data_IF_378258353943
#
_entry.id   IF_378258353943
#
_cell.length_a   1.000
_cell.length_b   1.000
_cell.length_c   1.000
_cell.angle_alpha   90.00
_cell.angle_beta   90.00
_cell.angle_gamma   90.00
#
_symmetry.space_group_name_H-M   'P 1'
#
loop_
_entity.id
_entity.type
_entity.pdbx_description
1 polymer ?
#
# COMPACT_ATOMS: atom_id res chain seq x y z
N UNK A 1 -26.55 27.51 13.32
CA UNK A 1 -27.14 26.12 13.33
C UNK A 1 -26.49 25.52 12.24
N UNK A 2 -26.18 25.57 11.55
CA UNK A 2 -25.34 24.97 10.24
C UNK A 2 -23.46 25.01 10.59
N UNK A 3 -22.97 25.57 11.16
CA UNK A 3 -21.81 25.85 11.94
C UNK A 3 -21.32 24.41 12.71
N UNK A 4 -22.80 24.36 13.68
CA UNK A 4 -22.31 23.13 14.42
C UNK A 4 -22.78 21.97 14.17
N UNK A 5 -23.61 21.75 13.19
CA UNK A 5 -23.54 20.25 12.72
C UNK A 5 -21.75 20.61 11.29
N UNK A 6 -21.05 21.35 10.95
CA UNK A 6 -19.99 20.85 10.41
C UNK A 6 -19.26 20.46 11.76
N UNK A 7 -19.25 20.95 12.46
CA UNK A 7 -18.22 20.64 13.89
C UNK A 7 -18.03 19.34 14.11
N UNK A 8 -19.41 19.10 14.82
CA UNK A 8 -19.78 17.66 15.11
C UNK A 8 -19.49 16.31 13.88
N UNK A 9 -19.74 16.55 12.88
CA UNK A 9 -19.13 16.18 11.70
C UNK A 9 -17.78 15.83 11.39
N UNK A 10 -17.07 16.56 11.74
CA UNK A 10 -15.47 16.66 11.89
C UNK A 10 -14.96 16.29 12.91
N UNK A 11 -15.84 16.15 13.85
CA UNK A 11 -15.15 15.48 15.06
C UNK A 11 -15.34 14.04 14.79
N UNK A 12 -16.58 13.68 14.44
CA UNK A 12 -16.89 12.46 13.96
C UNK A 12 -16.07 11.69 13.70
N UNK A 13 -15.74 12.58 12.35
CA UNK A 13 -14.54 12.24 10.96
C UNK A 13 -13.41 11.43 11.70
N UNK A 14 -12.85 12.47 12.63
CA UNK A 14 -11.89 12.38 13.36
C UNK A 14 -11.66 11.36 14.18
N UNK A 15 -12.76 11.08 15.09
CA UNK A 15 -12.53 10.00 16.38
C UNK A 15 -12.67 9.04 14.97
N UNK A 16 -13.26 8.77 14.43
CA UNK A 16 -13.23 7.33 13.40
C UNK A 16 -12.09 7.34 12.55
N UNK A 17 -10.97 8.09 12.07
CA UNK A 17 -9.86 7.85 11.92
C UNK A 17 -8.86 7.34 12.66
N UNK A 18 -9.51 8.17 13.76
CA UNK A 18 -8.76 7.33 15.20
C UNK A 18 -8.98 5.86 15.48
N UNK A 19 -10.22 5.54 15.30
CA UNK A 19 -10.04 4.12 15.06
C UNK A 19 -9.40 3.34 14.43
N UNK A 20 -10.14 3.57 13.07
CA UNK A 20 -9.02 3.08 12.11
C UNK A 20 -7.93 2.88 12.02
N UNK A 21 -7.27 3.95 12.47
CA UNK A 21 -5.73 3.82 12.84
C UNK A 21 -5.64 2.76 13.93
N UNK A 22 -6.36 2.69 14.90
CA UNK A 22 -5.95 1.78 16.28
C UNK A 22 -6.32 0.44 15.32
N UNK A 23 -7.14 0.21 14.91
CA UNK A 23 -7.97 -1.34 14.27
C UNK A 23 -6.91 -1.76 12.91
N UNK A 24 -6.06 -0.78 12.80
CA UNK A 24 -5.40 -0.79 11.45
C UNK A 24 -3.45 -1.73 11.86
N UNK A 25 -3.33 -0.77 13.20
CA UNK A 25 -1.98 -1.01 14.23
C UNK A 25 -2.14 -2.81 14.73
N UNK A 26 -3.68 -2.84 15.29
CA UNK A 26 -4.04 -4.00 15.71
C UNK A 26 -4.36 -5.24 14.95
N UNK A 27 -4.37 -4.95 13.49
CA UNK A 27 -4.48 -5.57 12.58
C UNK A 27 -2.63 -6.06 12.36
N UNK A 28 -1.82 -5.38 12.37
CA UNK A 28 -0.59 -5.57 11.60
C UNK A 28 0.18 -6.39 12.89
N UNK A 29 0.09 -6.11 14.40
CA UNK A 29 0.44 -6.90 15.16
C UNK A 29 0.15 -8.54 14.95
N UNK A 30 -0.92 -8.64 15.03
CA UNK A 30 -2.13 -10.01 15.04
C UNK A 30 -1.74 -10.72 13.77
N UNK A 31 -1.21 -9.79 12.06
CA UNK A 31 -0.87 -10.50 11.28
C UNK A 31 0.49 -11.15 11.11
N UNK A 32 1.48 -10.23 11.85
CA UNK A 32 2.83 -10.58 12.54
C UNK A 32 3.04 -11.89 13.07
N UNK A 33 2.27 -11.80 14.11
CA UNK A 33 2.30 -12.71 14.89
C UNK A 33 1.41 -14.40 13.85
N UNK A 34 0.37 -13.81 13.22
CA UNK A 34 0.12 -15.11 11.94
C UNK A 34 0.68 -15.61 10.78
N UNK A 35 1.59 -14.32 10.87
CA UNK A 35 3.21 -14.77 9.58
C UNK A 35 4.03 -15.45 10.86
N UNK A 36 4.28 -15.49 11.45
CA UNK A 36 4.99 -16.30 12.65
C UNK A 36 4.56 -17.58 12.73
N UNK A 37 3.51 -18.07 12.14
CA UNK A 37 3.28 -19.39 12.09
C UNK A 37 3.37 -20.18 10.65
N UNK A 38 3.38 -19.31 9.71
CA UNK A 38 3.68 -19.17 8.45
C UNK A 38 5.16 -18.96 7.98
N UNK A 39 6.16 -18.34 8.45
CA UNK A 39 7.44 -18.39 8.57
C UNK A 39 8.45 -19.69 8.30
N UNK A 40 7.28 -21.05 8.11
CA UNK A 40 8.12 -22.25 8.11
C UNK A 40 8.66 -22.04 6.79
N UNK A 41 9.48 -21.35 6.10
CA UNK A 41 9.85 -21.39 4.75
C UNK A 41 11.40 -20.47 4.26
N UNK A 42 12.58 -21.19 4.10
CA UNK A 42 12.56 -21.20 3.02
C UNK A 42 13.43 -22.47 3.23
N UNK A 43 12.83 -23.83 3.03
CA UNK A 43 13.44 -24.93 2.16
C UNK A 43 14.99 -25.79 1.85
N UNK A 44 15.33 -25.17 3.40
CA UNK A 44 16.70 -25.92 3.34
C UNK A 44 17.57 -26.66 4.68
N UNK A 45 16.65 -26.32 5.89
CA UNK A 45 16.25 -27.31 6.73
C UNK A 45 15.19 -27.78 7.39
N UNK A 46 14.75 -28.80 7.58
CA UNK A 46 14.07 -29.33 8.37
C UNK A 46 14.23 -30.98 8.15
N UNK A 47 14.98 -31.89 8.35
CA UNK A 47 15.27 -32.76 9.05
C UNK A 47 15.01 -32.96 10.36
N UNK A 48 14.23 -32.08 11.26
CA UNK A 48 14.10 -31.71 12.65
C UNK A 48 12.57 -31.68 12.54
N UNK A 49 11.84 -32.48 12.88
CA UNK A 49 10.07 -32.82 12.92
C UNK A 49 9.48 -31.04 13.48
N UNK A 50 8.88 -30.40 12.75
CA UNK A 50 8.33 -29.49 13.36
C UNK A 50 6.73 -29.72 13.17
N UNK A 51 6.39 -30.97 13.67
CA UNK A 51 4.96 -31.19 13.56
C UNK A 51 4.14 -29.70 14.76
N UNK A 52 3.26 -29.35 13.23
CA UNK A 52 2.13 -28.07 13.28
C UNK A 52 1.27 -28.97 14.54
N UNK A 53 1.54 -28.84 15.79
CA UNK A 53 0.97 -29.73 16.66
C UNK A 53 -0.64 -29.21 16.89
N UNK A 54 -1.52 -29.82 16.87
CA UNK A 54 -3.33 -29.87 17.10
C UNK A 54 -3.21 -28.60 17.71
N UNK A 55 -2.36 -28.17 18.90
CA UNK A 55 -2.51 -27.12 20.01
C UNK A 55 -2.20 -25.44 18.70
N UNK A 56 -1.33 -25.91 18.47
CA UNK A 56 -0.75 -24.68 17.01
C UNK A 56 -1.95 -24.61 15.81
N UNK A 57 -2.62 -25.47 15.34
CA UNK A 57 -3.76 -25.51 14.78
C UNK A 57 -4.47 -24.41 15.45
N UNK A 58 -4.79 -24.77 16.89
CA UNK A 58 -6.41 -24.30 17.15
C UNK A 58 -6.14 -22.95 17.38
N UNK A 59 -5.09 -22.54 17.62
CA UNK A 59 -4.20 -21.01 18.16
C UNK A 59 -4.51 -20.57 17.04
N UNK A 60 -3.75 -20.71 15.60
CA UNK A 60 -4.01 -19.98 14.17
C UNK A 60 -5.30 -19.76 13.57
N UNK A 61 -5.99 -20.49 14.34
CA UNK A 61 -7.51 -20.93 13.46
C UNK A 61 -8.32 -19.40 14.54
N UNK A 62 -7.88 -19.51 15.80
CA UNK A 62 -8.38 -18.56 16.78
C UNK A 62 -8.02 -17.41 16.38
N UNK A 63 -6.59 -16.90 16.58
CA UNK A 63 -6.37 -15.51 15.87
C UNK A 63 -6.58 -15.40 14.16
N UNK A 64 -6.79 -16.17 13.49
CA UNK A 64 -7.48 -15.81 12.51
C UNK A 64 -8.98 -15.25 12.30
N UNK A 65 -9.44 -15.93 13.06
CA UNK A 65 -10.83 -15.61 13.34
C UNK A 65 -10.76 -14.07 13.82
N UNK A 66 -10.11 -14.20 14.98
CA UNK A 66 -9.96 -12.69 15.18
C UNK A 66 -9.50 -11.46 14.77
N UNK A 67 -8.84 -11.67 13.76
CA UNK A 67 -8.72 -10.88 12.34
C UNK A 67 -9.55 -10.79 11.76
N UNK A 68 -10.45 -11.41 11.25
CA UNK A 68 -11.06 -11.69 9.93
C UNK A 68 -12.26 -10.60 11.11
N UNK A 69 -12.78 -10.18 12.19
CA UNK A 69 -13.39 -9.54 13.05
C UNK A 69 -13.13 -8.22 13.05
N UNK A 70 -11.66 -8.14 13.08
CA UNK A 70 -10.56 -6.90 13.17
C UNK A 70 -11.06 -6.11 11.72
N UNK A 71 -10.92 -7.23 10.52
CA UNK A 71 -11.11 -6.57 9.67
C UNK A 71 -12.38 -6.13 9.28
N UNK A 72 -13.76 -6.81 9.35
CA UNK A 72 -14.95 -6.37 9.26
C UNK A 72 -14.97 -4.79 9.93
N UNK A 73 -14.83 -4.76 11.29
CA UNK A 73 -15.22 -3.56 11.95
C UNK A 73 -14.11 -2.44 11.51
N UNK A 74 -13.04 -2.80 10.76
CA UNK A 74 -12.34 -1.48 9.98
C UNK A 74 -13.05 -1.50 8.77
N UNK A 75 -13.41 -2.21 7.74
CA UNK A 75 -14.72 -2.23 6.72
C UNK A 75 -15.48 -1.28 7.09
N UNK A 76 -16.39 -1.33 8.40
CA UNK A 76 -17.84 -0.94 8.77
C UNK A 76 -16.99 0.88 9.01
N UNK A 77 -16.04 1.35 9.94
CA UNK A 77 -15.55 2.51 9.74
C UNK A 77 -15.27 3.06 8.58
N UNK A 78 -14.96 2.79 7.69
CA UNK A 78 -14.05 2.88 6.25
C UNK A 78 -15.31 3.30 5.65
N UNK A 79 -16.85 2.42 5.47
CA UNK A 79 -18.09 2.59 5.29
C UNK A 79 -18.74 3.54 5.96
N UNK A 80 -18.64 4.05 7.42
CA UNK A 80 -18.81 5.11 8.06
C UNK A 80 -17.90 6.19 7.47
N UNK A 81 -16.77 6.02 7.35
CA UNK A 81 -16.34 7.42 6.80
C UNK A 81 -16.98 7.63 5.42
N UNK A 82 -16.95 6.70 4.46
CA UNK A 82 -17.40 7.11 2.97
C UNK A 82 -18.61 7.69 3.21
N UNK A 83 -19.42 7.59 4.12
CA UNK A 83 -20.82 8.12 4.02
C UNK A 83 -20.85 9.52 4.63
N UNK A 84 -19.64 10.15 5.61
CA UNK A 84 -19.83 11.03 6.36
C UNK A 84 -19.13 12.05 5.25
N UNK A 85 -17.96 11.19 4.59
CA UNK A 85 -17.28 12.21 3.45
C UNK A 85 -18.63 12.68 2.34
N UNK A 86 -19.22 11.58 1.98
CA UNK A 86 -20.37 12.27 0.79
C UNK A 86 -21.27 13.47 1.51
N UNK A 87 -21.56 13.22 2.77
CA UNK A 87 -22.67 14.05 3.59
C UNK A 87 -21.74 15.53 3.52
N UNK A 88 -20.69 15.57 3.69
CA UNK A 88 -19.59 16.83 4.10
C UNK A 88 -19.50 17.40 2.43
N UNK A 89 -19.66 16.87 1.50
CA UNK A 89 -19.32 17.69 0.07
C UNK A 89 -17.91 17.78 -0.18
N UNK A 90 -17.21 16.13 0.89
CA UNK A 90 -15.70 16.44 0.78
C UNK A 90 -15.02 16.74 0.33
N UNK A 91 -13.82 18.21 0.26
CA UNK A 91 -12.67 18.33 -0.66
C UNK A 91 -11.75 17.26 -1.08
N UNK A 92 -11.25 17.36 -2.41
CA UNK A 92 -10.02 16.77 -3.21
C UNK A 92 -9.31 16.00 -2.27
N UNK A 93 -8.86 16.42 -0.74
CA UNK A 93 -8.05 15.33 0.37
C UNK A 93 -8.85 14.74 0.91
N UNK A 94 -9.79 15.18 1.11
CA UNK A 94 -10.41 13.84 2.33
C UNK A 94 -11.25 12.60 1.36
N UNK A 95 -10.97 12.58 -0.05
CA UNK A 95 -11.37 12.09 -1.41
C UNK A 95 -10.13 10.76 -1.05
N UNK A 96 -8.73 11.81 -0.88
CA UNK A 96 -7.70 10.81 -1.11
C UNK A 96 -7.57 9.70 0.07
N UNK A 97 -7.59 10.79 0.97
CA UNK A 97 -7.64 10.09 2.42
C UNK A 97 -8.48 8.67 1.98
N UNK A 98 -9.76 8.88 2.35
CA UNK A 98 -10.49 7.69 2.00
C UNK A 98 -9.94 6.85 1.06
N UNK A 99 -9.99 7.14 0.05
CA UNK A 99 -8.95 6.25 -1.40
C UNK A 99 -8.01 4.77 -0.37
N UNK A 100 -7.15 5.84 0.71
CA UNK A 100 -6.01 5.01 1.10
C UNK A 100 -5.86 4.40 1.93
N UNK A 101 -7.39 4.66 3.02
CA UNK A 101 -7.82 3.42 3.88
C UNK A 101 -8.31 2.67 3.46
N UNK A 102 -9.17 2.60 1.88
CA UNK A 102 -9.72 1.60 1.04
C UNK A 102 -8.16 0.66 0.37
N UNK A 103 -7.64 0.99 -0.11
CA UNK A 103 -6.45 0.77 -0.27
C UNK A 103 -5.39 -0.07 0.68
N UNK A 104 -5.53 0.33 1.81
CA UNK A 104 -5.24 -0.10 2.86
C UNK A 104 -5.57 -1.31 3.58
N UNK A 105 -7.09 -1.41 3.83
CA UNK A 105 -7.82 -2.63 4.15
C UNK A 105 -8.03 -3.51 2.59
N UNK A 106 -7.84 -3.36 1.21
CA UNK A 106 -7.82 -4.49 0.49
C UNK A 106 -6.32 -5.55 0.54
N UNK A 107 -5.08 -4.20 1.35
CA UNK A 107 -3.83 -4.90 1.08
C UNK A 107 -3.68 -5.62 2.26
N UNK A 108 -4.20 -5.71 3.99
CA UNK A 108 -4.77 -6.59 4.98
C UNK A 108 -5.56 -7.69 4.57
N UNK A 109 -6.45 -7.70 3.83
CA UNK A 109 -7.18 -8.63 3.30
C UNK A 109 -6.45 -9.21 2.28
N UNK A 110 -5.54 -9.07 1.42
CA UNK A 110 -5.20 -9.78 0.38
C UNK A 110 -3.98 -10.85 1.58
N UNK A 111 -3.06 -10.20 2.33
CA UNK A 111 -1.97 -10.34 3.32
C UNK A 111 -2.76 -11.97 4.17
N UNK A 112 -4.05 -11.14 4.23
CA UNK A 112 -4.36 -12.52 5.45
C UNK A 112 -4.99 -13.56 4.27
N UNK A 113 -5.65 -13.45 3.31
CA UNK A 113 -5.83 -14.78 2.39
C UNK A 113 -4.54 -15.40 2.78
N UNK A 114 -3.48 -14.31 2.19
CA UNK A 114 -1.95 -15.42 1.40
C UNK A 114 -2.05 -16.00 2.55
N UNK A 115 -1.65 -15.44 4.07
CA UNK A 115 -1.06 -16.17 5.26
C UNK A 115 -1.70 -17.25 5.23
N UNK A 116 -3.20 -17.07 5.17
CA UNK A 116 -4.31 -18.25 5.85
C UNK A 116 -4.11 -19.89 4.49
N UNK A 117 -3.88 -19.66 3.27
CA UNK A 117 -3.43 -20.20 2.22
C UNK A 117 -2.75 -20.86 2.50
N UNK A 118 -1.31 -20.25 2.96
CA UNK A 118 0.00 -20.87 3.31
C UNK A 118 -0.07 -22.08 4.39
N UNK A 119 -0.56 -21.48 5.08
CA UNK A 119 -1.21 -22.33 6.78
C UNK A 119 -1.82 -23.73 6.72
N UNK A 120 -3.13 -23.50 5.73
CA UNK A 120 -4.11 -24.40 4.95
C UNK A 120 -3.31 -25.57 4.28
N UNK A 121 -2.16 -25.08 3.03
CA UNK A 121 -1.19 -25.93 2.72
C UNK A 121 -0.55 -26.33 3.30
N UNK A 122 0.20 -26.07 4.66
CA UNK A 122 1.08 -26.74 5.27
C UNK A 122 0.08 -27.83 6.12
N UNK A 123 -1.12 -27.16 6.85
CA UNK A 123 -1.63 -28.16 7.21
C UNK A 123 -2.33 -29.54 6.75
N UNK A 124 -2.73 -29.49 4.92
CA UNK A 124 -3.16 -30.41 4.31
C UNK A 124 -1.79 -31.49 4.22
N UNK A 125 -0.46 -30.54 4.05
CA UNK A 125 0.55 -31.63 3.80
C UNK A 125 0.83 -32.49 5.03
N UNK A 126 0.87 -31.75 6.49
CA UNK A 126 0.81 -32.38 7.81
C UNK A 126 -0.24 -33.38 7.38
N UNK A 127 -1.39 -33.35 6.95
CA UNK A 127 -2.60 -34.16 7.08
C UNK A 127 -1.78 -35.76 6.04
N UNK A 128 -1.92 -35.38 5.10
CA UNK A 128 -1.00 -36.32 4.05
C UNK A 128 0.24 -37.10 4.61
N UNK A 129 0.75 -36.53 5.14
CA UNK A 129 2.08 -37.16 5.68
C UNK A 129 1.85 -37.35 7.08
N UNK A 130 1.09 -37.17 7.99
CA UNK A 130 1.00 -37.73 9.47
C UNK A 130 0.47 -39.16 9.50
N UNK A 131 -0.38 -39.76 8.69
CA UNK A 131 -0.78 -40.75 8.12
C UNK A 131 0.21 -41.72 7.52
N UNK A 132 1.57 -41.38 7.47
CA UNK A 132 2.54 -41.82 6.88
C UNK A 132 4.02 -42.78 8.06
N UNK A 133 4.02 -41.81 8.82
CA UNK A 133 5.02 -42.29 9.95
C UNK A 133 4.87 -42.89 10.84
N UNK A 134 3.27 -42.80 11.30
CA UNK A 134 2.69 -43.50 12.88
C UNK A 134 2.85 -45.31 12.92
N UNK A 135 3.45 -45.88 11.84
CA UNK A 135 3.54 -47.15 11.60
C UNK A 135 4.81 -47.64 11.12
N UNK A 136 5.85 -47.89 11.66
CA UNK A 136 7.24 -48.32 11.07
C UNK A 136 7.62 -49.23 12.38
N UNK A 137 7.73 -50.22 13.18
CA UNK A 137 7.74 -51.39 13.33
C UNK A 137 8.80 -51.99 12.78
N UNK A 138 9.87 -51.86 12.04
CA UNK A 138 10.70 -52.73 11.73
C UNK A 138 12.04 -51.86 10.42
N UNK A 139 12.89 -51.27 11.56
CA UNK A 139 13.74 -50.27 11.32
C UNK A 139 15.18 -51.14 11.01
N UNK A 140 14.99 -52.47 10.55
CA UNK A 140 16.38 -53.46 10.55
C UNK A 140 16.50 -53.66 9.14
N UNK A 141 15.93 -53.91 7.83
CA UNK A 141 15.32 -54.15 6.57
C UNK A 141 15.54 -53.07 5.42
N UNK A 142 15.01 -51.68 5.98
CA UNK A 142 15.56 -50.41 5.10
C UNK A 142 16.15 -49.58 5.19
N UNK A 143 17.25 -50.00 5.12
CA UNK A 143 18.73 -49.25 5.26
C UNK A 143 19.37 -49.16 3.82
N UNK A 144 19.00 -50.40 3.32
CA UNK A 144 19.17 -50.27 1.79
C UNK A 144 17.92 -49.85 0.64
N UNK A 145 16.46 -49.98 1.04
CA UNK A 145 15.75 -49.27 0.44
C UNK A 145 15.85 -47.30 0.79
N UNK A 146 16.47 -47.15 1.75
CA UNK A 146 16.19 -45.63 2.50
C UNK A 146 17.03 -44.71 0.87
N UNK A 147 18.13 -45.73 1.07
CA UNK A 147 19.16 -44.77 -0.21
C UNK A 147 18.46 -44.79 -0.87
N UNK A 148 17.64 -45.23 -2.07
CA UNK A 148 16.86 -45.98 -3.02
C UNK A 148 15.74 -45.02 -3.13
N UNK A 149 15.01 -44.60 -1.99
CA UNK A 149 14.16 -43.67 -1.82
C UNK A 149 14.66 -42.26 -1.51
N UNK A 150 15.21 -42.30 -1.12
CA UNK A 150 16.02 -40.73 -1.29
C UNK A 150 16.59 -40.20 -2.46
N UNK A 151 16.96 -41.13 -3.34
CA UNK A 151 17.31 -40.51 -4.64
C UNK A 151 16.36 -40.54 -5.14
N UNK A 152 15.21 -41.34 -5.02
CA UNK A 152 13.54 -41.00 -6.04
C UNK A 152 12.88 -39.09 -5.22
N UNK A 153 13.61 -39.64 -4.19
CA UNK A 153 12.64 -38.04 -3.11
C UNK A 153 13.61 -37.25 -3.75
N UNK A 154 14.96 -36.66 -4.30
CA UNK A 154 16.05 -35.80 -4.56
C UNK A 154 15.59 -35.82 -5.90
N UNK A 155 15.27 -36.60 -6.76
CA UNK A 155 15.09 -36.69 -8.41
C UNK A 155 13.13 -35.58 -7.97
N UNK A 156 12.56 -35.91 -7.38
CA UNK A 156 11.07 -34.85 -7.35
C UNK A 156 11.70 -33.94 -6.83
N UNK A 157 12.51 -33.18 -6.10
CA UNK A 157 12.99 -32.10 -5.52
C UNK A 157 13.64 -31.62 -7.14
N UNK A 158 14.03 -32.19 -7.67
CA UNK A 158 14.58 -31.76 -9.03
C UNK A 158 13.90 -31.07 -9.56
N UNK A 159 12.92 -31.99 -10.24
CA UNK A 159 11.67 -31.67 -11.04
C UNK A 159 11.05 -30.80 -10.65
N UNK A 160 10.36 -30.56 -9.63
CA UNK A 160 9.84 -29.77 -8.83
C UNK A 160 10.61 -28.56 -8.96
N UNK A 161 11.93 -28.11 -8.53
CA UNK A 161 13.13 -27.40 -8.76
C UNK A 161 12.80 -26.36 -10.08
N UNK A 162 13.34 -27.41 -10.70
CA UNK A 162 12.76 -26.82 -12.26
C UNK A 162 11.89 -26.50 -12.85
N UNK A 163 10.32 -26.57 -12.38
CA UNK A 163 9.35 -26.16 -12.71
C UNK A 163 8.94 -24.66 -12.25
N UNK A 164 9.69 -24.53 -10.93
CA UNK A 164 9.61 -23.29 -10.29
C UNK A 164 10.79 -22.06 -10.69
N UNK A 165 11.62 -22.68 -11.36
CA UNK A 165 12.82 -21.93 -12.04
C UNK A 165 12.01 -22.00 -13.07
N UNK A 166 11.23 -22.77 -14.24
CA UNK A 166 10.78 -22.02 -15.23
C UNK A 166 9.45 -20.98 -15.42
N UNK A 167 9.13 -21.01 -14.19
CA UNK A 167 8.29 -19.86 -13.67
C UNK A 167 8.99 -18.58 -13.70
N UNK A 168 10.08 -18.55 -12.38
CA UNK A 168 10.58 -17.80 -12.38
C UNK A 168 11.12 -17.11 -13.34
N UNK A 169 11.81 -17.68 -14.19
CA UNK A 169 12.17 -17.26 -15.64
C UNK A 169 10.94 -16.78 -16.69
N UNK A 170 9.66 -17.12 -16.65
CA UNK A 170 8.24 -16.29 -17.41
C UNK A 170 8.05 -15.28 -16.62
N UNK A 171 8.47 -15.21 -15.24
CA UNK A 171 7.97 -13.92 -14.77
C UNK A 171 9.30 -12.99 -14.76
N UNK A 172 10.59 -13.32 -14.83
CA UNK A 172 11.29 -12.44 -14.82
C UNK A 172 11.38 -11.45 -16.80
N UNK A 173 10.92 -13.02 -17.73
CA UNK A 173 10.29 -11.81 -18.56
C UNK A 173 9.21 -11.06 -19.27
N UNK A 174 8.50 -11.34 -18.46
CA UNK A 174 6.94 -10.44 -17.90
C UNK A 174 7.11 -9.24 -17.25
N UNK A 175 8.28 -9.44 -16.62
CA UNK A 175 9.14 -7.75 -16.02
C UNK A 175 9.94 -7.40 -17.13
N UNK A 176 9.96 -7.78 -17.52
CA UNK A 176 11.57 -7.25 -18.68
C UNK A 176 10.80 -6.28 -19.58
N UNK A 177 9.76 -7.39 -19.93
CA UNK A 177 8.83 -6.64 -20.94
C UNK A 177 7.80 -5.69 -20.56
N UNK A 178 7.47 -5.42 -19.32
CA UNK A 178 6.73 -4.31 -18.46
C UNK A 178 7.62 -3.15 -18.24
N UNK A 179 8.91 -3.56 -17.76
CA UNK A 179 9.73 -2.01 -17.68
C UNK A 179 9.90 -1.15 -19.24
N UNK A 180 10.15 -2.58 -20.11
CA UNK A 180 9.89 -2.01 -21.38
C UNK A 180 9.02 -0.78 -21.79
N UNK A 181 7.66 -1.21 -21.75
CA UNK A 181 6.75 -0.76 -21.66
C UNK A 181 6.64 0.34 -20.96
N UNK A 182 6.77 0.40 -19.72
CA UNK A 182 7.16 1.21 -18.69
C UNK A 182 8.11 2.90 -19.63
N UNK A 183 9.46 1.75 -19.65
CA UNK A 183 10.66 3.24 -20.43
C UNK A 183 9.63 3.84 -21.58
N UNK A 184 8.77 3.26 -23.05
CA UNK A 184 8.24 3.82 -23.83
C UNK A 184 7.54 5.28 -23.33
N UNK A 185 6.79 4.46 -22.20
CA UNK A 185 5.38 5.93 -21.54
C UNK A 185 6.31 6.52 -20.48
N UNK A 186 7.15 6.55 -19.77
CA UNK A 186 8.35 7.63 -19.41
C UNK A 186 8.97 8.69 -20.80
N UNK A 187 8.94 8.12 -21.67
CA UNK A 187 9.62 8.49 -22.63
C UNK A 187 8.35 9.63 -23.42
N UNK A 188 7.49 8.77 -23.31
CA UNK A 188 6.35 10.02 -24.13
C UNK A 188 5.65 10.91 -23.21
N UNK A 189 5.79 10.56 -21.98
CA UNK A 189 5.65 11.56 -20.65
C UNK A 189 6.95 12.83 -20.61
N UNK A 190 8.07 12.51 -21.16
CA UNK A 190 8.89 13.25 -21.03
C UNK A 190 8.48 14.22 -22.47
N UNK A 191 8.41 13.67 -23.56
CA UNK A 191 7.70 14.07 -24.65
C UNK A 191 6.72 15.08 -24.89
N UNK A 192 5.37 14.73 -24.12
CA UNK A 192 4.25 15.45 -23.01
C UNK A 192 4.81 17.07 -22.73
N UNK A 193 5.78 17.12 -21.44
CA UNK A 193 6.35 17.61 -20.80
C UNK A 193 6.87 18.73 -21.67
N UNK A 194 8.18 18.14 -22.87
CA UNK A 194 8.77 19.18 -23.62
C UNK A 194 7.40 20.30 -24.66
N UNK A 195 6.38 18.92 -24.93
CA UNK A 195 5.46 19.86 -25.34
C UNK A 195 4.65 21.07 -24.70
N UNK A 196 4.85 20.63 -23.35
CA UNK A 196 4.49 21.63 -22.21
C UNK A 196 5.30 22.67 -22.13
N UNK A 197 6.27 22.60 -21.98
CA UNK A 197 7.08 23.32 -22.15
C UNK A 197 7.62 24.14 -23.01
N UNK A 198 7.33 23.79 -24.64
CA UNK A 198 6.65 24.60 -25.44
C UNK A 198 6.03 25.56 -25.49
N UNK A 199 4.62 25.96 -24.99
CA UNK A 199 3.53 26.30 -24.98
C UNK A 199 3.64 27.04 -23.11
N UNK A 200 5.42 27.46 -22.95
CA UNK A 200 5.32 28.29 -21.37
C UNK A 200 6.26 29.24 -22.05
N UNK A 201 6.50 29.79 -22.94
CA UNK A 201 7.04 30.79 -23.24
C UNK A 201 5.64 32.19 -23.21
N UNK A 202 4.55 31.88 -22.84
CA UNK A 202 3.51 32.58 -22.86
C UNK A 202 3.35 33.24 -21.03
N UNK A 203 4.02 32.72 -20.15
CA UNK A 203 4.19 33.18 -18.44
C UNK A 203 4.82 34.63 -18.61
N UNK A 204 5.95 34.91 -19.17
CA UNK A 204 6.72 36.21 -19.66
C UNK A 204 5.39 37.37 -20.14
N UNK A 205 4.88 37.05 -20.86
CA UNK A 205 3.91 37.74 -21.48
C UNK A 205 2.78 38.46 -20.49
N UNK A 206 2.03 37.35 -19.23
CA UNK A 206 1.29 37.37 -18.56
C UNK A 206 1.93 38.02 -17.19
N UNK A 207 2.93 37.68 -16.81
CA UNK A 207 3.70 38.35 -16.08
C UNK A 207 4.21 40.10 -16.30
N UNK A 208 4.98 40.45 -17.55
CA UNK A 208 4.95 41.60 -17.96
C UNK A 208 3.47 42.44 -17.86
N UNK A 209 2.29 41.49 -18.53
CA UNK A 209 1.14 42.16 -18.10
C UNK A 209 0.46 42.58 -17.02
N UNK A 210 0.77 42.02 -15.72
CA UNK A 210 0.79 42.24 -14.65
C UNK A 210 0.99 43.46 -13.65
N UNK A 211 2.81 43.47 -14.14
CA UNK A 211 3.73 44.20 -14.26
C UNK A 211 3.73 45.84 -14.32
N UNK A 212 2.75 45.49 -15.82
CA UNK A 212 2.72 47.02 -15.79
C UNK A 212 1.07 47.83 -15.72
N UNK A 213 0.03 47.40 -14.78
CA UNK A 213 -1.10 47.63 -14.02
C UNK A 213 -0.31 48.28 -12.96
N UNK A 214 0.22 47.58 -12.13
CA UNK A 214 1.09 48.24 -11.16
C UNK A 214 1.56 49.47 -11.28
N UNK A 215 2.69 49.56 -12.07
CA UNK A 215 3.40 50.60 -12.92
C UNK A 215 2.82 51.99 -12.89
N UNK A 216 1.98 51.98 -13.47
CA UNK A 216 0.62 52.79 -14.10
C UNK A 216 0.24 53.94 -12.30
N UNK A 217 0.35 53.72 -11.53
CA UNK A 217 0.12 54.09 -10.42
C UNK A 217 1.03 54.48 -9.60
N UNK A 218 1.99 53.88 -9.89
CA UNK A 218 3.06 54.59 -8.75
C UNK A 218 3.40 55.35 -9.84
N UNK A 219 3.25 55.96 -11.06
CA UNK A 219 3.84 56.92 -11.70
C UNK A 219 2.97 58.08 -11.92
N UNK A 220 1.71 57.88 -11.66
CA UNK A 220 0.72 58.76 -11.26
C UNK A 220 0.82 59.62 -10.16
N UNK A 221 0.94 58.74 -8.91
CA UNK A 221 1.51 58.99 -7.21
C UNK A 221 2.49 60.19 -7.43
N UNK A 222 3.27 59.62 -8.10
CA UNK A 222 5.12 60.25 -8.22
C UNK A 222 5.13 61.56 -9.07
N UNK A 223 4.06 61.66 -9.97
CA UNK A 223 3.68 62.84 -10.82
C UNK A 223 2.78 63.95 -9.94
N UNK A 224 1.77 63.70 -9.50
CA UNK A 224 1.38 64.41 -8.24
C UNK A 224 1.79 65.01 -7.15
N UNK A 225 2.81 64.47 -6.26
CA UNK A 225 3.58 64.67 -5.28
C UNK A 225 4.17 65.81 -6.39
N UNK A 226 5.19 65.37 -7.59
CA UNK A 226 6.04 66.60 -7.71
C UNK A 226 5.48 67.83 -8.41
N UNK A 227 4.23 67.44 -8.68
CA UNK A 227 3.34 68.61 -9.17
C UNK A 227 3.16 69.77 -7.86
N UNK A 228 2.65 68.83 -6.46
CA UNK A 228 2.43 69.47 -5.61
C UNK A 228 3.02 70.35 -4.42
N UNK A 229 5.05 69.82 -4.72
CA UNK A 229 5.88 70.35 -3.97
C UNK A 229 6.59 71.26 -4.90
N UNK A 230 6.11 71.49 -6.27
CA UNK A 230 7.13 72.49 -7.45
C UNK A 230 5.49 73.66 -6.89
N UNK A 231 4.58 73.55 -6.64
CA UNK A 231 3.56 74.26 -6.45
C UNK A 231 3.61 75.02 -4.94
N UNK A 232 3.92 74.23 -3.85
CA UNK A 232 4.61 74.54 -2.68
C UNK A 232 5.66 75.73 -2.47
N UNK A 233 7.21 75.23 -3.62
CA UNK A 233 7.87 75.51 -3.45
C UNK A 233 8.03 77.49 -4.49
N UNK A 234 7.00 77.45 -5.25
CA UNK A 234 6.48 78.56 -5.94
C UNK A 234 5.66 79.46 -4.95
N UNK A 235 4.85 79.11 -4.29
CA UNK A 235 4.14 79.71 -2.97
C UNK A 235 5.04 80.39 -2.09
N UNK A 236 5.66 79.16 -1.47
CA UNK A 236 6.78 79.84 -0.50
C UNK A 236 7.94 80.81 -0.70
N UNK A 237 8.05 80.92 -2.28
CA UNK A 237 9.25 81.74 -2.74
C UNK A 237 8.36 83.20 -3.09
N UNK A 238 7.40 82.75 -3.08
CA UNK A 238 6.18 84.91 -3.69
C UNK A 238 5.97 85.32 -2.10
#
# INVERSE_FOLDING_TARGET
MYTVDMSKAASEWDSLREEARVLGAAIDTKLHALNKYSTTGPKYKAVESSHFNRSKRSAFIQDAQEVEDLLKQLEEANRKLEVLMYKKAGGSSDQHAVRRYHDVLKDYMHEFHRVREVVEKQMDREDLLGGSTSQDGDTFLNNRNRSSELLLQEHDHITNTERMLDDQINLALGVKENLNHQQRRVGGAMQQLQKTMKKYPAINNLMQKIRMKKRKDTIVLAAVITVCLILLFLYSMR
#
